data_IF_190495924631
#
_entry.id   IF_190495924631
#
_cell.length_a   1.000
_cell.length_b   1.000
_cell.length_c   1.000
_cell.angle_alpha   90.00
_cell.angle_beta   90.00
_cell.angle_gamma   90.00
#
_symmetry.space_group_name_H-M   'P 1'
#
loop_
_entity.id
_entity.type
_entity.pdbx_description
1 polymer ?
#
# COMPACT_ATOMS: atom_id res chain seq x y z
N UNK A 1 17.21 6.83 15.23
CA UNK A 1 16.10 7.61 16.14
C UNK A 1 15.88 6.45 17.42
N UNK A 2 15.65 7.08 18.49
CA UNK A 2 15.29 6.14 20.08
C UNK A 2 14.34 5.38 19.05
N UNK A 3 13.73 5.10 18.89
CA UNK A 3 12.70 4.66 18.48
C UNK A 3 13.53 3.07 17.34
N UNK A 4 14.52 3.54 16.49
CA UNK A 4 15.24 2.41 15.90
C UNK A 4 15.63 0.98 17.01
N UNK A 5 15.90 1.58 18.15
CA UNK A 5 16.53 0.42 19.23
C UNK A 5 15.99 -0.09 20.05
N UNK A 6 14.35 0.17 20.24
CA UNK A 6 13.85 -0.17 21.06
C UNK A 6 12.59 -1.71 20.31
N UNK A 7 11.87 -0.68 18.80
CA UNK A 7 11.49 -1.35 18.17
C UNK A 7 11.37 -2.27 17.88
N UNK A 8 11.04 -3.51 17.71
CA UNK A 8 11.13 -4.94 16.83
C UNK A 8 10.35 -5.35 15.83
N UNK A 9 9.18 -4.68 16.36
CA UNK A 9 7.94 -5.19 15.64
C UNK A 9 6.74 -4.20 15.28
N UNK A 10 5.98 -3.71 14.32
CA UNK A 10 5.30 -2.51 14.11
C UNK A 10 4.29 -2.70 13.67
N UNK A 11 2.85 -3.13 14.67
CA UNK A 11 1.97 -3.30 13.65
C UNK A 11 0.97 -2.06 13.47
N UNK A 12 0.75 -2.29 12.29
CA UNK A 12 -0.14 -0.96 11.33
C UNK A 12 -1.56 -1.47 11.20
N UNK A 13 -2.56 -0.74 11.29
CA UNK A 13 -3.82 -1.01 11.15
C UNK A 13 -4.57 -0.23 9.75
N UNK A 14 -4.38 -0.80 8.61
CA UNK A 14 -5.01 -0.08 7.65
C UNK A 14 -5.58 -0.88 6.44
N UNK A 15 -7.03 -0.27 5.89
CA UNK A 15 -8.31 -0.43 5.59
C UNK A 15 -8.94 -2.11 6.62
N UNK A 16 -9.01 -1.91 7.29
CA UNK A 16 -9.67 -2.54 8.48
C UNK A 16 -9.18 -3.75 8.52
N UNK A 17 -7.67 -3.85 8.08
CA UNK A 17 -6.66 -4.82 8.04
C UNK A 17 -5.32 -4.86 8.94
N UNK A 18 -4.99 -5.68 9.81
CA UNK A 18 -4.21 -5.65 10.70
C UNK A 18 -2.26 -6.36 10.46
N UNK A 19 -1.90 -5.15 9.63
CA UNK A 19 -0.88 -5.65 9.02
C UNK A 19 0.32 -5.45 10.18
N UNK A 20 1.18 -6.10 10.25
CA UNK A 20 2.86 -6.65 10.97
C UNK A 20 4.32 -6.35 9.74
N UNK A 21 4.69 -5.29 10.33
CA UNK A 21 6.02 -5.50 10.06
C UNK A 21 7.34 -5.82 11.29
N UNK A 22 8.17 -6.64 10.38
CA UNK A 22 9.49 -6.75 11.14
C UNK A 22 10.81 -6.19 11.20
N UNK A 23 10.97 -5.43 12.17
CA UNK A 23 12.25 -4.56 12.05
C UNK A 23 12.26 -3.42 12.53
N UNK A 24 12.99 -2.39 12.41
CA UNK A 24 13.17 -1.45 13.05
C UNK A 24 12.03 -0.29 12.53
N UNK A 25 11.85 0.68 13.18
CA UNK A 25 11.09 1.84 12.85
C UNK A 25 11.46 2.47 11.27
N UNK A 26 12.60 2.76 11.13
CA UNK A 26 13.03 3.55 9.74
C UNK A 26 12.67 2.33 9.07
N UNK A 27 13.07 0.83 9.35
CA UNK A 27 12.58 -0.39 8.34
C UNK A 27 11.02 -0.13 7.79
N UNK A 28 10.56 -0.31 9.01
CA UNK A 28 9.29 0.47 8.87
C UNK A 28 8.37 1.42 7.74
N UNK A 29 9.00 2.41 7.83
CA UNK A 29 8.93 3.36 7.01
C UNK A 29 9.10 3.25 5.67
N UNK A 30 10.33 2.72 5.07
CA UNK A 30 10.46 2.36 3.56
C UNK A 30 9.86 1.51 3.22
N UNK A 31 9.26 0.28 3.90
CA UNK A 31 8.27 -0.81 3.66
C UNK A 31 6.97 -0.05 3.49
N UNK A 32 6.95 0.58 4.28
CA UNK A 32 4.95 1.36 4.12
C UNK A 32 5.01 2.30 2.40
N UNK A 33 6.05 3.21 2.36
CA UNK A 33 6.33 3.45 1.12
C UNK A 33 6.42 2.75 0.10
N UNK A 34 7.21 1.74 0.51
CA UNK A 34 7.41 0.76 -1.12
C UNK A 34 5.76 0.36 -1.17
N UNK A 35 5.19 0.06 -0.20
CA UNK A 35 3.49 -0.76 -0.04
C UNK A 35 2.68 0.34 -0.75
N UNK A 36 2.46 1.80 -0.45
CA UNK A 36 1.72 2.35 -1.13
C UNK A 36 2.20 2.73 -2.36
N UNK A 37 2.55 2.88 -3.14
CA UNK A 37 3.63 2.66 -4.39
C UNK A 37 3.15 2.04 -5.02
N UNK A 38 2.71 0.87 -4.40
CA UNK A 38 2.45 -0.72 -5.48
C UNK A 38 1.20 -0.59 -5.12
N UNK A 39 0.29 -0.02 -4.14
CA UNK A 39 -0.99 -0.19 -4.40
C UNK A 39 -1.67 0.75 -4.85
N UNK A 40 -1.13 2.02 -4.86
CA UNK A 40 -1.36 3.20 -6.08
C UNK A 40 -1.05 2.51 -7.30
N UNK A 41 -0.04 2.03 -8.07
CA UNK A 41 -0.22 1.91 -9.32
C UNK A 41 -1.20 0.68 -9.52
N UNK A 42 -1.13 -0.22 -8.45
CA UNK A 42 -2.22 -1.38 -8.86
C UNK A 42 -4.02 -0.76 -8.87
N UNK A 43 -4.25 0.44 -8.14
CA UNK A 43 -5.28 1.16 -8.34
C UNK A 43 -5.39 2.01 -9.72
N UNK A 44 -4.46 2.20 -10.19
CA UNK A 44 -4.32 3.45 -10.95
C UNK A 44 -4.64 2.52 -12.56
N UNK A 45 -4.31 1.20 -12.43
CA UNK A 45 -4.19 0.03 -13.36
C UNK A 45 -5.82 -0.57 -13.34
N UNK A 46 -6.12 -0.94 -12.40
CA UNK A 46 -7.78 -0.74 -12.36
C UNK A 46 -8.94 0.05 -13.17
N UNK A 47 -8.59 1.42 -12.70
CA UNK A 47 -8.81 2.41 -12.94
C UNK A 47 -9.27 3.16 -14.82
N UNK A 48 -7.53 2.33 -15.11
CA UNK A 48 -7.44 2.73 -16.38
C UNK A 48 -8.84 1.33 -16.75
N UNK A 49 -8.29 0.49 -16.74
CA UNK A 49 -9.01 -0.75 -16.83
C UNK A 49 -10.41 -1.02 -16.56
N UNK A 50 -10.81 -0.10 -16.09
CA UNK A 50 -12.55 0.47 -15.56
C UNK A 50 -13.09 1.27 -17.04
N UNK A 51 -12.04 2.13 -17.18
CA UNK A 51 -12.25 3.08 -18.49
C UNK A 51 -12.30 2.76 -19.56
N UNK A 52 -11.57 1.92 -19.95
CA UNK A 52 -11.50 1.29 -21.11
C UNK A 52 -12.81 0.25 -21.25
N UNK A 53 -13.24 -0.46 -20.40
CA UNK A 53 -14.35 -1.33 -20.22
C UNK A 53 -15.58 -0.35 -20.35
N UNK A 54 -15.74 0.65 -19.98
CA UNK A 54 -16.67 1.48 -19.72
C UNK A 54 -16.82 2.22 -21.20
N UNK A 55 -15.72 2.42 -21.98
CA UNK A 55 -15.50 3.51 -23.59
C UNK A 55 -16.12 1.78 -24.40
N UNK A 56 -15.77 0.94 -23.90
CA UNK A 56 -16.43 -0.33 -24.74
C UNK A 56 -17.93 -0.66 -24.45
N UNK A 57 -18.22 -0.32 -23.05
CA UNK A 57 -20.04 -0.35 -23.00
C UNK A 57 -20.52 0.49 -24.03
N UNK A 58 -20.19 1.64 -24.14
CA UNK A 58 -21.03 2.91 -24.30
C UNK A 58 -21.02 3.32 -25.95
N UNK A 59 -20.31 2.21 -26.76
CA UNK A 59 -19.90 2.09 -28.21
C UNK A 59 -20.95 0.55 -28.55
N UNK A 60 -21.65 0.11 -27.57
CA UNK A 60 -22.83 -0.76 -27.77
C UNK A 60 -23.97 -0.29 -27.49
#
# INVERSE_FOLDING_TARGET
SFMDGVIEKVYEIDEMRLVSFAGNYTKYLQLKEERYDQQLKAFLNQKKEISRIQEFIDKF
#
